data_IF_184979494458
#
_entry.id   IF_184979494458
#
_cell.length_a   1.000
_cell.length_b   1.000
_cell.length_c   1.000
_cell.angle_alpha   90.00
_cell.angle_beta   90.00
_cell.angle_gamma   90.00
#
_symmetry.space_group_name_H-M   'P 1'
#
loop_
_entity.id
_entity.type
_entity.pdbx_description
1 polymer ?
#
# COMPACT_ATOMS: atom_id res chain seq x y z
N UNK A 1 -18.92 13.16 16.83
CA UNK A 1 -17.62 13.40 16.43
C UNK A 1 -17.73 14.18 15.01
N UNK A 2 -16.55 15.20 14.33
CA UNK A 2 -16.76 14.86 13.35
C UNK A 2 -15.89 13.91 12.96
N UNK A 3 -15.50 13.82 11.43
CA UNK A 3 -14.77 13.07 11.05
C UNK A 3 -13.06 13.82 10.68
N UNK A 4 -12.31 13.49 11.63
CA UNK A 4 -10.56 13.93 11.64
C UNK A 4 -10.12 13.21 10.69
N UNK A 5 -8.88 13.65 10.01
CA UNK A 5 -7.99 13.47 8.89
C UNK A 5 -6.96 14.25 8.87
N UNK A 6 -5.40 13.15 8.65
CA UNK A 6 -4.38 13.89 8.99
C UNK A 6 -3.79 13.90 7.59
N UNK A 7 -3.78 15.16 7.16
CA UNK A 7 -2.71 14.88 5.76
C UNK A 7 -1.59 15.67 5.37
N UNK A 8 -0.88 14.95 4.93
CA UNK A 8 0.95 15.53 4.48
C UNK A 8 0.92 17.16 4.29
N UNK A 9 1.23 17.83 4.75
CA UNK A 9 1.62 19.26 4.71
C UNK A 9 2.23 19.48 3.19
N UNK A 10 2.08 20.31 2.41
CA UNK A 10 2.85 20.72 0.73
C UNK A 10 4.40 20.81 1.34
N UNK A 11 5.26 20.41 1.07
CA UNK A 11 6.76 20.88 1.03
C UNK A 11 6.93 22.45 1.04
N UNK A 12 6.25 23.26 0.03
CA UNK A 12 7.10 24.36 -0.44
C UNK A 12 6.20 25.61 0.80
N UNK A 13 4.85 25.17 0.89
CA UNK A 13 3.66 26.39 1.93
C UNK A 13 3.65 25.04 2.81
N UNK A 14 4.25 24.97 4.00
CA UNK A 14 3.86 23.87 5.13
C UNK A 14 2.79 24.46 5.93
N UNK A 15 1.70 25.17 5.56
CA UNK A 15 0.42 25.86 5.89
C UNK A 15 -0.95 24.89 4.98
N UNK A 16 -0.09 24.48 3.95
CA UNK A 16 -1.45 23.73 3.28
C UNK A 16 -0.80 22.57 3.05
N UNK A 17 -2.31 21.70 3.15
CA UNK A 17 -2.68 20.35 2.32
C UNK A 17 -1.69 20.27 1.33
N UNK A 18 -0.48 19.11 1.41
CA UNK A 18 0.25 18.78 -0.05
C UNK A 18 -1.04 19.11 -1.40
N UNK A 19 -0.72 19.59 -2.44
CA UNK A 19 -1.54 19.67 -3.75
C UNK A 19 -1.99 18.35 -3.67
N UNK A 20 -1.56 17.23 -4.11
CA UNK A 20 -1.52 16.03 -4.63
C UNK A 20 -3.24 15.67 -3.44
N UNK A 21 -3.40 15.67 -2.10
CA UNK A 21 -3.76 15.09 -1.18
C UNK A 21 -5.17 16.52 -1.42
N UNK A 22 -5.03 17.63 -2.15
CA UNK A 22 -6.22 18.93 -1.64
C UNK A 22 -7.50 18.85 -2.17
N UNK A 23 -8.13 18.26 -3.01
CA UNK A 23 -9.53 17.09 -3.46
C UNK A 23 -9.97 16.60 -2.12
N UNK A 24 -9.41 15.65 -1.82
CA UNK A 24 -9.78 15.21 -0.21
C UNK A 24 -9.55 15.37 0.71
N UNK A 25 -9.07 16.42 1.10
CA UNK A 25 -9.04 17.68 2.46
C UNK A 25 -10.16 18.31 1.72
N UNK A 26 -10.82 18.97 0.49
CA UNK A 26 -11.71 19.60 0.64
C UNK A 26 -13.15 18.89 0.09
N UNK A 27 -13.17 17.55 0.19
CA UNK A 27 -14.22 16.90 0.30
C UNK A 27 -14.43 16.36 2.12
N UNK A 28 -13.34 16.50 3.13
CA UNK A 28 -13.44 16.30 4.35
C UNK A 28 -14.41 17.57 4.93
N UNK A 29 -14.05 18.71 4.55
CA UNK A 29 -14.08 19.88 4.61
C UNK A 29 -15.54 20.00 4.90
N UNK A 30 -15.60 20.14 3.39
CA UNK A 30 -17.65 20.06 2.44
C UNK A 30 -18.19 19.74 3.51
N UNK A 31 -18.04 18.53 3.95
CA UNK A 31 -18.87 17.32 4.80
C UNK A 31 -18.55 17.63 6.28
N UNK A 32 -18.11 19.12 6.89
CA UNK A 32 -18.26 19.21 7.92
C UNK A 32 -17.25 18.44 8.78
N UNK A 33 -16.05 17.99 8.04
CA UNK A 33 -15.05 16.92 9.06
C UNK A 33 -14.14 18.19 9.18
N UNK A 34 -12.95 17.86 9.99
CA UNK A 34 -11.87 18.40 10.71
C UNK A 34 -10.45 18.56 9.55
N UNK A 35 -9.53 18.36 9.56
CA UNK A 35 -8.51 18.61 9.12
C UNK A 35 -7.19 19.05 10.11
N UNK A 36 -6.33 17.98 10.40
CA UNK A 36 -4.57 18.44 10.52
C UNK A 36 -3.68 17.87 9.87
N UNK A 37 -2.58 18.68 10.02
CA UNK A 37 -1.14 18.46 9.44
C UNK A 37 -0.21 18.13 9.78
N UNK A 38 0.62 16.75 9.50
CA UNK A 38 1.80 16.43 9.37
C UNK A 38 2.92 16.54 8.13
N UNK A 39 4.34 16.74 8.77
CA UNK A 39 5.33 17.36 7.76
C UNK A 39 5.85 15.84 7.72
N UNK A 40 5.82 15.36 6.54
CA UNK A 40 6.30 14.08 5.79
C UNK A 40 7.55 13.81 5.83
N UNK A 41 7.92 15.30 5.47
CA UNK A 41 9.66 15.22 4.86
C UNK A 41 9.83 15.19 6.50
N UNK A 42 9.83 15.91 6.98
CA UNK A 42 10.85 15.86 8.66
C UNK A 42 10.29 14.25 9.31
N UNK A 43 9.38 14.24 8.80
CA UNK A 43 9.17 12.19 9.78
C UNK A 43 10.13 11.50 9.09
N UNK A 44 10.24 11.57 7.58
CA UNK A 44 11.41 10.72 6.73
C UNK A 44 12.90 11.06 7.31
N UNK A 45 12.82 12.19 7.65
CA UNK A 45 14.42 12.51 8.07
C UNK A 45 14.49 11.94 10.03
N UNK A 46 13.72 11.47 10.49
CA UNK A 46 13.81 11.29 11.60
C UNK A 46 13.41 11.83 12.75
N UNK A 47 12.51 13.44 12.68
CA UNK A 47 12.21 14.40 13.15
C UNK A 47 11.11 14.45 13.86
N UNK A 48 10.64 13.46 14.28
CA UNK A 48 9.12 13.14 14.50
C UNK A 48 8.18 14.20 15.46
N UNK A 49 9.02 14.53 16.53
CA UNK A 49 8.45 16.13 16.94
C UNK A 49 8.30 17.44 16.18
N UNK A 50 9.36 17.30 15.17
CA UNK A 50 9.41 18.48 14.27
C UNK A 50 7.35 18.10 13.18
N UNK A 51 7.63 16.96 12.66
CA UNK A 51 6.83 16.46 11.52
C UNK A 51 5.35 16.30 12.41
N UNK A 52 5.26 16.39 13.84
CA UNK A 52 3.98 16.98 14.59
C UNK A 52 3.07 17.77 14.98
N UNK A 53 4.27 19.02 15.16
CA UNK A 53 4.58 19.93 15.80
C UNK A 53 2.94 20.69 15.74
N UNK A 54 2.46 20.78 14.01
CA UNK A 54 1.64 21.51 13.71
C UNK A 54 -0.01 21.03 14.79
N UNK A 55 0.44 19.80 14.47
CA UNK A 55 -1.24 19.04 14.95
C UNK A 55 -1.81 19.02 16.39
N UNK A 56 -2.99 19.72 16.61
CA UNK A 56 -3.70 19.99 18.00
C UNK A 56 -3.39 18.89 18.92
N UNK A 57 -3.45 19.02 20.62
CA UNK A 57 -3.34 17.89 20.93
C UNK A 57 -4.79 17.55 21.62
N UNK A 58 -5.07 16.07 22.14
CA UNK A 58 -6.29 15.83 22.35
C UNK A 58 -6.98 15.75 21.11
N UNK A 59 -6.81 15.58 20.21
CA UNK A 59 -7.82 15.29 19.26
C UNK A 59 -8.32 14.32 19.17
N UNK A 60 -8.56 13.26 19.68
CA UNK A 60 -8.73 11.78 20.23
C UNK A 60 -8.18 11.14 18.77
N UNK A 61 -9.43 9.83 18.27
CA UNK A 61 -9.56 9.00 17.00
C UNK A 61 -9.52 9.80 15.46
N UNK A 62 -8.19 9.73 14.86
CA UNK A 62 -7.74 10.28 13.39
C UNK A 62 -7.62 9.23 12.09
N UNK A 63 -8.24 9.57 11.48
CA UNK A 63 -7.51 8.91 10.23
C UNK A 63 -6.27 9.60 9.51
N UNK A 64 -5.39 8.82 8.85
CA UNK A 64 -4.02 9.34 8.01
C UNK A 64 -4.37 9.21 6.89
N UNK A 65 -4.38 10.28 5.42
CA UNK A 65 -4.17 9.85 4.41
C UNK A 65 -3.09 10.80 3.73
N UNK A 66 -2.15 10.25 3.60
CA UNK A 66 -0.88 10.47 3.12
C UNK A 66 0.16 9.89 2.48
N UNK A 67 1.43 10.34 2.10
CA UNK A 67 2.30 9.34 2.12
C UNK A 67 2.67 8.28 2.63
N UNK A 68 3.42 7.50 1.71
CA UNK A 68 4.11 6.08 2.21
C UNK A 68 5.02 6.05 3.34
N UNK A 69 5.09 5.25 4.18
CA UNK A 69 6.07 5.62 5.24
C UNK A 69 6.37 4.03 5.20
N UNK A 70 7.82 3.67 5.81
CA UNK A 70 8.18 2.82 6.95
C UNK A 70 7.19 2.36 7.41
N UNK A 71 7.50 0.96 8.18
CA UNK A 71 6.34 0.54 9.48
C UNK A 71 7.19 1.01 10.47
N UNK A 72 8.50 1.49 10.43
CA UNK A 72 8.88 2.06 11.40
C UNK A 72 8.39 3.73 11.41
N UNK A 73 8.80 4.60 10.66
CA UNK A 73 8.55 5.67 10.35
C UNK A 73 6.90 5.81 11.29
N UNK A 74 5.55 4.91 11.04
CA UNK A 74 4.49 4.61 10.48
C UNK A 74 3.87 4.70 12.60
N UNK A 75 4.87 3.75 13.06
CA UNK A 75 4.89 3.48 14.60
C UNK A 75 5.54 4.42 15.07
N UNK A 76 6.37 4.97 14.97
CA UNK A 76 7.35 6.13 15.76
C UNK A 76 6.11 7.53 15.51
N UNK A 77 5.77 7.74 14.57
CA UNK A 77 4.49 8.81 14.00
C UNK A 77 3.25 8.73 15.01
N UNK A 78 2.94 7.35 14.92
CA UNK A 78 1.47 6.76 16.24
C UNK A 78 1.63 6.65 17.46
N UNK A 79 2.85 6.42 17.79
CA UNK A 79 4.11 6.46 19.17
C UNK A 79 3.61 8.25 19.47
N UNK A 80 4.70 8.63 19.12
CA UNK A 80 4.30 10.14 19.02
C UNK A 80 3.05 11.04 19.13
N UNK A 81 1.64 10.92 18.28
CA UNK A 81 0.93 11.40 18.34
C UNK A 81 -0.10 10.88 19.14
N UNK A 82 0.01 9.45 19.78
CA UNK A 82 -0.48 9.05 20.97
C UNK A 82 -0.40 9.85 22.39
N UNK A 83 1.06 10.16 22.39
CA UNK A 83 1.44 10.93 23.95
C UNK A 83 0.57 12.04 23.58
N UNK A 84 0.49 13.05 22.46
CA UNK A 84 -0.57 13.93 23.05
C UNK A 84 -1.70 14.01 22.98
N UNK A 85 -2.31 12.58 22.94
CA UNK A 85 -3.93 12.72 22.87
C UNK A 85 -4.44 12.37 21.38
N UNK A 86 -4.20 12.26 20.27
CA UNK A 86 -4.17 12.07 19.01
C UNK A 86 -3.83 10.05 19.02
N UNK A 87 -4.70 9.90 18.32
CA UNK A 87 -4.68 8.12 18.04
C UNK A 87 -5.08 8.15 16.56
N UNK A 88 -4.41 7.47 15.93
CA UNK A 88 -3.69 6.83 15.01
C UNK A 88 -5.53 5.70 14.41
N UNK A 89 -5.84 5.68 13.30
CA UNK A 89 -7.39 4.86 13.35
C UNK A 89 -6.75 3.27 13.13
N UNK A 90 -5.71 3.32 12.17
CA UNK A 90 -5.02 2.19 11.81
C UNK A 90 -3.67 2.26 12.77
N UNK A 91 -3.66 1.02 13.35
CA UNK A 91 -3.13 0.61 14.41
C UNK A 91 -1.47 0.60 13.41
N UNK A 92 -0.42 0.43 14.00
CA UNK A 92 0.99 0.25 13.14
C UNK A 92 1.32 -1.14 13.19
N UNK A 93 0.94 -1.98 13.61
CA UNK A 93 0.61 -3.34 13.10
C UNK A 93 -0.20 -3.98 12.14
N UNK A 94 -1.42 -2.93 11.66
CA UNK A 94 -2.37 -3.32 10.68
C UNK A 94 -1.63 -2.94 9.49
N UNK A 95 -1.15 -1.41 9.71
CA UNK A 95 -0.31 -0.89 8.76
C UNK A 95 0.79 -1.53 8.08
N UNK A 96 1.43 -2.47 8.89
CA UNK A 96 2.49 -3.36 8.07
C UNK A 96 1.91 -4.10 7.69
N UNK A 97 0.93 -5.03 8.26
CA UNK A 97 -0.05 -6.24 8.00
C UNK A 97 -0.54 -6.18 6.70
N UNK A 98 -1.33 -4.50 6.22
CA UNK A 98 -1.64 -4.77 5.21
C UNK A 98 -0.96 -3.84 3.92
N UNK A 99 0.26 -3.39 4.71
CA UNK A 99 1.44 -2.49 3.58
C UNK A 99 2.55 -3.70 3.40
N UNK A 100 2.86 -4.31 3.63
CA UNK A 100 4.24 -5.21 3.05
C UNK A 100 3.17 -6.95 3.05
N UNK A 101 3.94 -7.17 1.85
CA UNK A 101 3.10 -8.65 1.19
C UNK A 101 3.47 -9.93 2.12
N UNK A 102 4.48 -10.02 3.63
CA UNK A 102 4.18 -11.05 4.39
C UNK A 102 3.52 -10.78 5.47
N UNK A 103 2.70 -10.06 5.34
CA UNK A 103 1.62 -9.65 6.03
C UNK A 103 0.16 -9.80 6.05
N UNK A 104 -0.24 -10.00 4.68
CA UNK A 104 -1.09 -10.10 4.26
C UNK A 104 -1.32 -11.43 2.73
N UNK A 105 -0.16 -12.13 2.33
CA UNK A 105 -0.47 -13.15 1.39
C UNK A 105 -0.90 -14.05 1.72
N UNK A 106 -0.76 -14.66 2.92
CA UNK A 106 -1.27 -16.09 3.39
C UNK A 106 -2.67 -15.87 3.20
N UNK A 107 -3.28 -14.90 3.82
CA UNK A 107 -4.53 -15.11 4.15
C UNK A 107 -5.53 -14.15 2.81
N UNK A 108 -4.50 -14.42 1.87
CA UNK A 108 -5.42 -14.35 0.45
C UNK A 108 -4.64 -15.63 -0.41
N UNK A 109 -3.81 -16.40 0.01
CA UNK A 109 -3.98 -17.71 -0.59
C UNK A 109 -4.83 -18.06 -1.24
N UNK A 110 -4.43 -18.58 -2.45
CA UNK A 110 -6.02 -19.48 -3.66
C UNK A 110 -5.80 -18.34 -4.35
N UNK A 111 -5.95 -16.84 -4.01
CA UNK A 111 -6.77 -15.66 -4.98
C UNK A 111 -5.48 -15.28 -5.11
N UNK A 112 -4.52 -15.04 -4.56
CA UNK A 112 -2.91 -14.01 -5.26
C UNK A 112 -2.30 -14.95 -5.45
N UNK A 113 -1.48 -14.49 -6.56
CA UNK A 113 -0.04 -15.18 -7.11
C UNK A 113 0.76 -15.91 -6.26
N UNK A 114 1.11 -17.07 -6.67
CA UNK A 114 1.75 -18.00 -4.92
C UNK A 114 3.16 -16.71 -5.09
N UNK A 115 3.78 -16.81 -4.31
CA UNK A 115 4.58 -16.29 -3.83
C UNK A 115 6.00 -16.44 -2.76
N UNK A 116 7.40 -16.70 -2.65
CA UNK A 116 8.20 -16.76 -1.93
C UNK A 116 8.99 -15.60 -1.46
N UNK A 117 9.44 -15.36 -0.38
CA UNK A 117 9.79 -14.30 0.43
C UNK A 117 10.99 -14.22 1.62
N UNK A 118 11.71 -13.67 1.77
CA UNK A 118 12.66 -13.57 2.59
C UNK A 118 12.76 -11.80 2.96
N UNK A 119 13.27 -11.71 4.40
CA UNK A 119 14.11 -10.21 4.71
C UNK A 119 15.17 -9.93 3.79
N UNK A 120 15.03 -8.76 3.69
CA UNK A 120 16.35 -8.40 2.54
C UNK A 120 16.76 -6.80 3.09
N UNK A 121 17.95 -6.57 3.58
CA UNK A 121 18.18 -5.31 3.44
C UNK A 121 18.72 -4.41 2.79
N UNK A 122 18.15 -3.00 2.80
CA UNK A 122 18.29 -2.06 2.11
C UNK A 122 20.35 -2.37 1.26
N UNK A 123 20.40 -2.68 -0.31
CA UNK A 123 21.90 -2.51 -0.41
C UNK A 123 22.78 -3.90 -0.01
N UNK A 124 22.13 -4.70 0.08
CA UNK A 124 22.19 -6.20 0.97
C UNK A 124 23.03 -7.04 -0.53
N UNK A 125 23.61 -7.37 -0.04
CA UNK A 125 23.65 -8.82 -1.42
C UNK A 125 22.72 -10.25 -1.30
N UNK A 126 21.83 -10.07 -2.37
CA UNK A 126 21.20 -11.30 -2.03
C UNK A 126 21.86 -12.55 -1.99
N UNK A 127 22.70 -12.75 -2.00
CA UNK A 127 23.10 -14.31 -2.16
C UNK A 127 22.30 -15.22 -2.82
N UNK A 128 22.41 -16.52 -2.22
CA UNK A 128 21.97 -17.56 -3.00
C UNK A 128 20.48 -17.57 -2.82
N UNK A 129 19.79 -17.56 -3.83
CA UNK A 129 18.03 -17.76 -4.30
C UNK A 129 17.84 -19.56 -4.42
N UNK A 130 18.34 -20.36 -4.64
CA UNK A 130 18.01 -21.79 -4.80
C UNK A 130 17.12 -22.02 -3.66
N UNK A 131 17.47 -22.19 -3.03
CA UNK A 131 16.76 -22.70 -1.64
C UNK A 131 15.27 -21.81 -1.51
N UNK A 132 15.37 -20.56 -1.70
CA UNK A 132 14.15 -19.95 -2.01
C UNK A 132 12.82 -19.87 -2.68
N UNK A 133 13.41 -20.49 -3.77
CA UNK A 133 12.38 -20.42 -5.27
C UNK A 133 11.99 -21.91 -5.70
N UNK A 134 12.79 -22.65 -4.52
CA UNK A 134 12.59 -23.83 -4.61
C UNK A 134 10.78 -24.61 -4.57
N UNK A 135 9.80 -23.61 -3.84
CA UNK A 135 8.63 -24.00 -3.31
C UNK A 135 7.60 -23.42 -4.71
N UNK A 136 8.46 -22.87 -5.36
CA UNK A 136 7.76 -22.03 -6.70
C UNK A 136 7.94 -23.06 -8.35
N UNK A 137 6.94 -23.44 -8.83
CA UNK A 137 6.72 -24.13 -10.18
C UNK A 137 7.83 -23.40 -10.99
N UNK A 138 8.53 -24.18 -12.21
CA UNK A 138 9.13 -23.49 -13.22
C UNK A 138 7.84 -22.60 -14.17
N UNK A 139 8.63 -21.12 -14.52
CA UNK A 139 7.97 -20.83 -15.19
C UNK A 139 8.11 -18.86 -14.71
N UNK A 140 7.32 -18.16 -15.20
CA UNK A 140 8.07 -16.43 -15.57
C UNK A 140 7.21 -16.23 -13.52
N UNK A 141 8.30 -15.06 -13.37
CA UNK A 141 8.26 -14.78 -12.43
C UNK A 141 8.35 -13.35 -12.34
N UNK A 142 7.73 -12.69 -10.96
CA UNK A 142 8.11 -11.24 -11.21
C UNK A 142 8.69 -11.13 -9.63
N UNK A 143 9.83 -9.91 -9.44
CA UNK A 143 10.75 -9.47 -8.56
C UNK A 143 10.44 -8.47 -8.22
N UNK A 144 9.78 -8.41 -6.57
CA UNK A 144 9.74 -6.78 -6.51
C UNK A 144 10.33 -7.12 -4.75
N UNK A 145 9.77 -5.73 -3.73
CA UNK A 145 10.18 -5.45 -2.73
C UNK A 145 8.86 -6.05 -1.86
N UNK A 146 8.67 -5.74 -0.53
CA UNK A 146 7.45 -6.28 0.02
C UNK A 146 6.40 -5.11 -0.48
N UNK A 147 6.47 -4.04 -0.99
CA UNK A 147 5.66 -2.98 -1.20
C UNK A 147 5.21 -3.18 -2.92
N UNK A 148 6.45 -2.77 -3.57
CA UNK A 148 6.98 -1.84 -5.02
C UNK A 148 8.16 -3.05 -6.21
N UNK A 149 7.45 -2.91 -6.94
CA UNK A 149 8.14 -3.57 -8.54
C UNK A 149 9.11 -2.66 -8.75
N UNK A 150 9.86 -2.93 -9.77
CA UNK A 150 10.23 -2.11 -10.72
C UNK A 150 9.97 -2.24 -12.29
N UNK A 151 8.49 -1.63 -12.18
CA UNK A 151 7.82 -2.13 -13.19
C UNK A 151 8.27 -1.46 -14.69
N UNK A 152 8.82 -0.25 -14.38
CA UNK A 152 9.33 0.50 -15.70
C UNK A 152 10.74 -0.21 -16.16
N UNK A 153 11.39 -0.78 -15.05
CA UNK A 153 12.58 -1.31 -15.74
C UNK A 153 12.32 -3.24 -15.79
N UNK A 154 11.24 -3.44 -16.37
CA UNK A 154 10.79 -4.81 -16.99
C UNK A 154 11.45 -5.46 -16.80
N UNK A 155 12.59 -6.42 -18.12
CA UNK A 155 13.17 -7.03 -17.79
C UNK A 155 14.84 -7.15 -17.36
N UNK A 156 14.91 -6.17 -17.22
CA UNK A 156 15.95 -5.61 -16.28
C UNK A 156 16.05 -5.73 -14.45
N UNK A 157 14.82 -5.73 -13.83
CA UNK A 157 14.87 -5.48 -12.49
C UNK A 157 13.23 -5.94 -12.26
N UNK A 158 12.62 -6.72 -13.01
CA UNK A 158 11.23 -7.13 -12.17
C UNK A 158 10.70 -8.51 -12.95
N UNK A 159 11.26 -8.57 -14.41
CA UNK A 159 10.41 -9.85 -14.57
C UNK A 159 12.20 -10.86 -14.89
N UNK A 160 11.56 -12.46 -14.83
CA UNK A 160 12.11 -13.66 -14.74
C UNK A 160 11.40 -14.71 -15.30
N UNK A 161 11.60 -15.10 -17.00
CA UNK A 161 11.24 -15.41 -17.64
C UNK A 161 10.84 -17.39 -17.13
N UNK A 162 11.83 -17.86 -16.56
CA UNK A 162 12.28 -19.22 -15.74
C UNK A 162 12.52 -18.58 -14.02
N UNK A 163 11.79 -18.85 -13.11
CA UNK A 163 12.57 -18.50 -11.71
C UNK A 163 13.22 -19.63 -11.33
N UNK A 164 13.69 -20.74 -12.17
CA UNK A 164 15.10 -21.65 -11.85
C UNK A 164 16.33 -21.64 -12.94
N UNK A 165 15.93 -20.52 -13.29
CA UNK A 165 17.12 -20.25 -14.06
C UNK A 165 17.92 -19.53 -13.50
N UNK A 166 18.62 -19.65 -12.44
CA UNK A 166 19.24 -19.04 -11.03
C UNK A 166 20.20 -18.10 -11.46
N UNK A 167 20.99 -17.98 -12.35
CA UNK A 167 21.64 -17.24 -12.82
C UNK A 167 21.08 -15.77 -13.50
N UNK A 168 20.24 -15.56 -14.37
CA UNK A 168 19.01 -14.61 -14.79
C UNK A 168 18.31 -13.73 -13.19
N UNK A 169 17.69 -14.48 -12.77
CA UNK A 169 17.19 -14.52 -11.42
C UNK A 169 17.95 -13.78 -10.86
N UNK A 170 19.09 -14.64 -10.35
CA UNK A 170 20.54 -13.42 -9.82
C UNK A 170 20.52 -12.30 -10.55
N UNK A 171 20.61 -11.65 -11.61
CA UNK A 171 20.95 -10.69 -11.94
C UNK A 171 19.49 -9.34 -12.23
N UNK A 172 18.52 -10.02 -12.10
CA UNK A 172 17.46 -9.39 -12.04
C UNK A 172 17.00 -9.12 -10.59
N UNK A 173 17.25 -9.84 -9.39
CA UNK A 173 17.46 -9.31 -8.59
C UNK A 173 18.05 -8.87 -8.01
N UNK A 174 19.96 -8.53 -8.32
CA UNK A 174 20.92 -7.37 -7.56
C UNK A 174 20.36 -6.36 -8.28
N UNK A 175 20.01 -6.57 -9.96
CA UNK A 175 19.60 -5.13 -10.68
C UNK A 175 18.27 -3.92 -10.09
N UNK A 176 17.36 -5.15 -9.39
CA UNK A 176 16.07 -4.69 -8.51
C UNK A 176 16.76 -3.90 -6.94
N UNK A 177 17.20 -4.70 -6.18
CA UNK A 177 17.93 -4.26 -4.84
C UNK A 177 18.68 -3.10 -4.69
N UNK A 178 19.68 -2.90 -6.44
CA UNK A 178 20.52 -1.57 -6.51
C UNK A 178 19.73 -0.41 -7.13
N UNK A 179 18.53 -0.78 -8.09
CA UNK A 179 17.73 0.43 -8.13
C UNK A 179 16.79 0.84 -6.62
N UNK A 180 16.26 -0.30 -6.23
CA UNK A 180 15.63 0.16 -4.64
C UNK A 180 16.76 1.02 -3.85
N UNK A 181 18.07 0.90 -3.91
CA UNK A 181 18.55 1.37 -2.94
C UNK A 181 18.47 1.30 -1.28
N UNK A 182 18.66 2.65 -0.54
CA UNK A 182 18.40 3.25 0.56
C UNK A 182 16.98 3.11 0.75
N UNK A 183 15.77 2.67 -0.44
CA UNK A 183 14.42 2.54 -0.37
C UNK A 183 14.02 1.15 -0.84
N UNK A 184 14.56 0.03 -0.51
CA UNK A 184 14.06 -0.82 -0.48
C UNK A 184 13.00 -1.43 0.72
N UNK A 185 12.03 -2.04 0.55
CA UNK A 185 10.94 -1.94 1.31
C UNK A 185 11.43 -3.26 2.09
N UNK A 186 11.73 -3.96 3.39
CA UNK A 186 11.47 -4.68 3.95
C UNK A 186 12.34 -6.06 3.66
N UNK A 187 12.14 -6.61 2.56
CA UNK A 187 13.13 -7.45 2.04
C UNK A 187 12.51 -8.09 0.18
N UNK A 188 13.28 -9.15 0.00
CA UNK A 188 12.63 -9.73 -1.44
C UNK A 188 11.96 -10.43 -1.35
N UNK A 189 11.04 -10.11 -2.57
CA UNK A 189 9.71 -11.20 -3.05
C UNK A 189 10.05 -11.67 -3.96
N UNK A 190 10.10 -12.87 -4.78
CA UNK A 190 9.54 -13.63 -6.03
C UNK A 190 8.39 -14.42 -6.02
N UNK A 191 7.41 -13.77 -7.05
CA UNK A 191 6.17 -14.09 -7.31
C UNK A 191 5.65 -14.82 -8.57
N UNK A 192 5.14 -15.65 -8.85
CA UNK A 192 4.49 -16.40 -9.79
C UNK A 192 4.15 -15.15 -10.58
N UNK A 193 4.57 -15.23 -12.40
CA UNK A 193 3.95 -14.47 -12.79
C UNK A 193 2.30 -14.86 -13.55
N UNK A 194 1.29 -13.96 -13.73
CA UNK A 194 0.37 -14.48 -14.28
C UNK A 194 -0.22 -13.06 -14.91
N UNK A 195 -0.66 -13.76 -16.45
CA UNK A 195 -1.47 -13.11 -17.53
C UNK A 195 -2.42 -12.45 -17.45
N UNK A 196 -3.00 -11.22 -17.34
CA UNK A 196 -3.95 -11.04 -16.76
C UNK A 196 -4.70 -10.10 -18.30
N UNK A 197 -5.75 -9.91 -18.26
CA UNK A 197 -6.76 -9.46 -19.47
C UNK A 197 -7.48 -8.08 -18.78
N UNK A 198 -8.11 -7.00 -19.52
CA UNK A 198 -8.92 -6.55 -19.37
C UNK A 198 -8.87 -5.26 -17.78
N UNK A 199 -7.53 -5.26 -17.82
CA UNK A 199 -6.99 -4.55 -16.53
C UNK A 199 -7.02 -4.31 -15.33
N UNK A 200 -7.12 -3.45 -14.21
CA UNK A 200 -6.43 -3.62 -13.24
C UNK A 200 -8.15 -2.57 -12.44
N UNK A 201 -8.74 -3.42 -11.85
CA UNK A 201 -9.87 -2.70 -10.82
C UNK A 201 -8.99 -2.82 -9.18
N UNK A 202 -9.47 -1.10 -8.48
CA UNK A 202 -9.07 -0.61 -7.44
C UNK A 202 -10.28 -1.00 -7.01
N UNK A 203 -10.72 -1.44 -5.52
CA UNK A 203 -10.91 -1.68 -4.89
C UNK A 203 -11.08 -1.50 -3.18
N UNK A 204 -11.43 -0.35 -3.10
CA UNK A 204 -11.25 0.37 -1.47
C UNK A 204 -12.12 -0.57 -0.51
N UNK A 205 -11.66 -1.18 0.95
CA UNK A 205 -12.22 -1.43 1.87
C UNK A 205 -12.31 -0.80 3.37
N UNK A 206 -13.52 -0.51 3.86
CA UNK A 206 -13.39 0.17 5.02
C UNK A 206 -14.69 -1.10 5.75
N UNK A 207 -13.60 -1.54 7.12
CA UNK A 207 -13.98 -1.97 8.14
C UNK A 207 -14.55 -3.40 8.12
N UNK A 208 -13.62 -3.92 6.66
CA UNK A 208 -14.00 -4.85 5.89
C UNK A 208 -15.44 -5.58 4.98
N UNK A 209 -16.01 -3.92 4.61
CA UNK A 209 -16.66 -3.73 3.61
C UNK A 209 -16.19 -2.80 2.55
N UNK A 210 -16.56 -3.61 1.41
CA UNK A 210 -16.19 -2.74 -0.28
C UNK A 210 -17.07 -1.07 0.04
N UNK A 211 -16.05 0.28 0.27
CA UNK A 211 -16.37 1.39 -0.21
C UNK A 211 -16.50 2.17 -1.63
N UNK A 212 -15.27 1.45 -1.81
CA UNK A 212 -15.20 2.32 -3.51
C UNK A 212 -14.72 1.16 -4.34
N UNK A 213 -15.45 1.04 -5.46
CA UNK A 213 -14.86 -0.13 -6.57
C UNK A 213 -14.05 1.28 -7.67
N UNK A 214 -12.75 1.41 -8.05
CA UNK A 214 -12.80 2.11 -9.28
C UNK A 214 -11.65 2.07 -10.29
N UNK A 215 -11.31 2.63 -11.38
CA UNK A 215 -9.97 2.01 -12.11
C UNK A 215 -8.75 2.01 -11.18
N UNK A 216 -7.30 1.18 -11.62
CA UNK A 216 -6.68 1.26 -10.99
C UNK A 216 -5.50 2.36 -11.68
N UNK A 217 -4.65 3.09 -10.76
CA UNK A 217 -4.30 4.32 -11.37
C UNK A 217 -3.28 4.16 -12.38
N UNK A 218 -2.51 2.85 -12.41
CA UNK A 218 -1.68 2.89 -14.09
C UNK A 218 -2.48 2.72 -15.06
N UNK A 219 -3.77 2.98 -15.01
CA UNK A 219 -4.97 2.61 -16.04
C UNK A 219 -6.02 3.12 -15.67
N UNK A 220 -6.39 4.63 -15.71
CA UNK A 220 -7.57 5.40 -15.30
C UNK A 220 -9.10 5.10 -16.32
N UNK A 221 -8.59 4.87 -17.36
CA UNK A 221 -9.63 4.68 -18.53
C UNK A 221 -9.94 3.47 -18.38
N UNK A 222 -9.50 2.64 -17.77
CA UNK A 222 -10.25 1.40 -17.90
C UNK A 222 -11.08 0.64 -16.53
N UNK A 223 -11.98 0.86 -16.65
CA UNK A 223 -13.19 0.23 -15.72
C UNK A 223 -13.67 -1.18 -15.16
N UNK A 224 -12.44 -2.10 -14.48
CA UNK A 224 -13.39 -3.59 -14.75
C UNK A 224 -14.30 -3.61 -13.62
N UNK A 225 -15.07 -4.44 -13.87
CA UNK A 225 -16.25 -4.93 -12.94
C UNK A 225 -15.72 -6.04 -11.99
N UNK A 226 -15.29 -5.93 -10.80
CA UNK A 226 -14.94 -7.39 -10.00
C UNK A 226 -15.62 -8.06 -9.33
N UNK A 227 -15.32 -8.92 -9.25
CA UNK A 227 -16.07 -10.07 -8.41
C UNK A 227 -15.62 -9.63 -7.04
N UNK A 228 -15.95 -8.92 -5.90
CA UNK A 228 -15.74 -8.34 -4.47
C UNK A 228 -16.26 -9.46 -3.86
N UNK A 229 -17.15 -10.79 -4.26
CA UNK A 229 -17.80 -11.48 -3.23
C UNK A 229 -16.57 -12.65 -2.98
N UNK A 230 -15.83 -13.07 -4.05
CA UNK A 230 -14.51 -13.64 -4.30
C UNK A 230 -13.37 -13.45 -3.14
N UNK A 231 -13.32 -11.74 -2.71
CA UNK A 231 -12.00 -11.55 -2.09
C UNK A 231 -12.65 -10.95 -0.92
N UNK A 232 -13.97 -10.60 -0.67
CA UNK A 232 -14.57 -10.03 0.75
C UNK A 232 -14.30 -11.16 1.81
N UNK A 233 -14.50 -12.15 1.90
CA UNK A 233 -14.08 -13.12 3.46
C UNK A 233 -12.78 -13.48 3.61
N UNK A 234 -11.78 -13.03 2.58
CA UNK A 234 -10.06 -12.44 2.80
C UNK A 234 -10.04 -11.31 3.38
N UNK A 235 -10.42 -10.17 2.92
CA UNK A 235 -10.38 -8.88 3.24
C UNK A 235 -10.85 -9.30 4.83
N UNK A 236 -11.77 -9.44 5.18
CA UNK A 236 -12.77 -9.50 6.67
C UNK A 236 -11.75 -10.28 7.39
N UNK A 237 -10.79 -11.56 6.69
CA UNK A 237 -10.06 -12.15 7.54
C UNK A 237 -8.95 -11.60 8.30
N UNK A 238 -8.01 -11.09 7.15
CA UNK A 238 -7.29 -9.81 7.34
C UNK A 238 -7.46 -9.06 8.41
N UNK A 239 -8.51 -8.35 8.77
CA UNK A 239 -8.75 -7.34 10.08
C UNK A 239 -8.30 -6.26 9.67
N UNK A 240 -7.86 -5.71 9.12
CA UNK A 240 -7.38 -4.22 8.49
C UNK A 240 -8.13 -3.15 8.28
N UNK A 241 -8.45 -2.02 9.00
CA UNK A 241 -9.83 -1.42 8.66
C UNK A 241 -9.88 -0.61 7.70
N UNK A 242 -8.94 -0.18 6.84
CA UNK A 242 -8.66 0.12 5.45
C UNK A 242 -7.45 -0.09 4.63
N UNK A 243 -7.74 -0.43 3.38
CA UNK A 243 -7.14 -1.25 2.57
C UNK A 243 -7.86 -0.65 1.12
N UNK A 244 -6.57 -1.21 0.23
CA UNK A 244 -7.38 -1.21 -1.16
C UNK A 244 -6.96 -2.83 -1.22
N UNK A 245 -7.58 -3.66 -2.51
CA UNK A 245 -7.19 -4.56 -3.51
C UNK A 245 -7.18 -4.59 -4.74
N UNK A 246 -6.03 -4.61 -5.80
CA UNK A 246 -5.81 -4.32 -6.76
C UNK A 246 -6.44 -5.97 -7.50
N UNK A 247 -7.41 -6.03 -8.32
CA UNK A 247 -8.13 -6.67 -8.42
C UNK A 247 -7.80 -7.15 -10.31
N UNK A 248 -7.35 -8.34 -11.02
CA UNK A 248 -7.34 -8.65 -12.18
C UNK A 248 -7.92 -9.76 -12.97
N UNK A 249 -8.29 -9.90 -13.39
CA UNK A 249 -8.92 -11.26 -14.13
C UNK A 249 -8.25 -12.12 -15.06
N UNK A 250 -8.21 -13.54 -15.09
CA UNK A 250 -6.88 -14.02 -15.23
C UNK A 250 -8.04 -14.35 -16.78
N UNK A 251 -7.33 -15.08 -18.27
CA UNK A 251 -8.08 -15.13 -19.32
C UNK A 251 -9.32 -16.34 -19.09
N UNK A 252 -9.07 -17.91 -17.81
CA UNK A 252 -10.15 -18.27 -17.54
C UNK A 252 -11.02 -18.08 -16.65
N UNK A 253 -11.29 -16.63 -16.34
CA UNK A 253 -11.81 -15.57 -15.74
C UNK A 253 -12.24 -15.08 -14.58
N UNK A 254 -10.71 -15.89 -14.16
CA UNK A 254 -11.00 -15.74 -12.61
C UNK A 254 -10.44 -14.93 -12.09
N UNK A 255 -10.84 -13.52 -10.73
CA UNK A 255 -10.07 -12.83 -10.72
C UNK A 255 -9.47 -13.30 -9.21
N UNK A 256 -8.31 -12.28 -9.29
CA UNK A 256 -7.31 -12.71 -8.23
C UNK A 256 -7.00 -11.50 -8.03
N UNK A 257 -6.27 -11.65 -6.60
CA UNK A 257 -5.47 -10.10 -5.61
C UNK A 257 -4.07 -10.09 -6.83
N UNK A 258 -3.92 -8.92 -7.12
CA UNK A 258 -2.86 -8.44 -7.48
C UNK A 258 -1.92 -7.68 -6.45
N UNK A 259 -2.65 -6.96 -5.52
CA UNK A 259 -1.89 -6.40 -4.73
C UNK A 259 -3.06 -6.10 -3.41
N UNK A 260 -2.81 -6.25 -2.11
CA UNK A 260 -3.48 -5.20 -1.01
C UNK A 260 -2.27 -4.24 -1.06
N UNK A 261 -3.10 -3.35 -0.33
CA UNK A 261 -2.41 -2.09 0.47
C UNK A 261 -3.23 -1.24 1.31
N UNK A 262 -1.94 -0.74 2.38
CA UNK A 262 -3.18 0.13 3.13
C UNK A 262 -3.49 1.48 2.20
N UNK A 263 -5.13 1.79 2.54
CA UNK A 263 -5.82 2.81 2.12
C UNK A 263 -5.25 3.97 2.27
N UNK A 264 -4.71 3.74 3.38
CA UNK A 264 -4.23 5.82 4.01
C UNK A 264 -3.53 5.75 2.86
N UNK A 265 -2.17 5.13 2.14
CA UNK A 265 -1.65 5.68 1.45
C UNK A 265 -1.66 5.31 -0.21
N UNK A 266 -2.73 4.36 -0.69
CA UNK A 266 -3.49 4.34 -1.91
C UNK A 266 -3.75 5.42 -2.76
N UNK A 267 -2.78 5.74 -4.06
CA UNK A 267 -3.86 6.69 -4.97
C UNK A 267 -5.06 6.64 -4.88
N UNK A 268 -5.72 7.57 -5.16
CA UNK A 268 -7.39 8.21 -5.41
C UNK A 268 -7.27 8.38 -6.99
N UNK A 269 -7.43 7.99 -7.82
CA UNK A 269 -7.47 7.92 -9.06
C UNK A 269 -8.33 9.55 -9.40
N UNK A 270 -7.72 10.71 -10.27
CA UNK A 270 -8.23 12.17 -10.50
C UNK A 270 -10.18 11.98 -10.99
N UNK A 271 -10.39 10.80 -11.77
CA UNK A 271 -11.65 10.16 -12.23
C UNK A 271 -12.77 9.87 -11.09
N UNK A 272 -12.34 9.61 -9.91
CA UNK A 272 -13.50 9.34 -8.59
C UNK A 272 -13.64 10.98 -7.59
N UNK A 273 -14.62 10.74 -7.39
CA UNK A 273 -15.25 11.69 -6.50
C UNK A 273 -14.21 11.39 -5.05
N UNK A 274 -13.85 12.04 -4.22
CA UNK A 274 -13.05 11.53 -3.28
C UNK A 274 -14.14 11.31 -2.15
N UNK A 275 -15.27 12.45 -2.26
CA UNK A 275 -17.21 11.66 -1.13
C UNK A 275 -17.47 10.36 -1.56
N UNK A 276 -17.27 10.19 -2.51
CA UNK A 276 -17.72 8.34 -2.93
C UNK A 276 -16.89 7.44 -1.84
N UNK A 277 -15.62 7.90 -1.00
CA UNK A 277 -14.50 7.58 -0.20
C UNK A 277 -14.99 8.02 0.79
N UNK A 278 -14.68 8.71 1.17
CA UNK A 278 -14.92 9.98 2.49
C UNK A 278 -15.96 9.68 3.51
N UNK A 279 -17.38 9.20 2.71
CA UNK A 279 -18.51 9.19 3.32
C UNK A 279 -18.59 7.88 4.03
N UNK A 280 -17.83 6.93 3.67
CA UNK A 280 -17.90 5.40 4.17
C UNK A 280 -16.64 5.40 5.44
N UNK A 281 -15.87 6.38 5.64
CA UNK A 281 -14.56 6.39 6.92
C UNK A 281 -16.00 6.76 7.75
N UNK A 282 -15.97 5.59 8.84
CA UNK A 282 -16.97 5.71 10.50
C UNK A 282 -16.35 7.45 11.00
N UNK A 283 -16.95 8.05 11.47
CA UNK A 283 -16.94 9.25 12.84
C UNK A 283 -16.59 8.22 13.88
N UNK A 284 -14.84 7.95 14.40
CA UNK A 284 -14.66 7.49 15.65
C UNK A 284 -16.15 8.13 16.94
N UNK A 285 -16.32 7.00 18.19
CA UNK A 285 -17.02 7.84 18.78
C UNK A 285 -16.47 8.70 19.79
#
# INVERSE_FOLDING_TARGET
MTLTVLFCVDPLHPRRVDPHFSREAAAVRDHYGEIALIDHDSLQQGHVDAAIRAVPGDLGPVWYRGWMMTSEEYAALASALKQRGTILLTHPEDYQRAHELPGWHDTFAGITPSSVWRPLAPLEDPGDLSELVRALPAGPAVVKDYVKSRKHEWDEACFVPDVHNLPQLRTVVTKMVALQDQFLAGGLVIREYEDYDGGEARVWWVDGEPALIGPHPDSPEVEPEPDVDVVAPAVRSLGCRFITTDLARRADGEWRVVEVGDGQVSDLPSTVDPMDLYAHLPVPD
#
